data_IF_865599055090
#
_entry.id   IF_865599055090
#
_cell.length_a   1.000
_cell.length_b   1.000
_cell.length_c   1.000
_cell.angle_alpha   90.00
_cell.angle_beta   90.00
_cell.angle_gamma   90.00
#
_symmetry.space_group_name_H-M   'P 1'
#
loop_
_entity.id
_entity.type
_entity.pdbx_description
1 polymer ?
#
# COMPACT_ATOMS: atom_id res chain seq x y z
N UNK A 1 21.95 2.55 -1.38
CA UNK A 1 21.62 1.78 -0.05
C UNK A 1 20.22 2.96 -0.10
N UNK A 2 19.41 2.52 -0.55
CA UNK A 2 18.03 3.83 0.20
C UNK A 2 18.11 3.99 1.91
N UNK A 3 17.95 5.36 2.77
CA UNK A 3 18.00 4.84 3.76
C UNK A 3 16.67 5.09 4.33
N UNK A 4 16.59 3.74 5.49
CA UNK A 4 15.21 3.82 6.00
C UNK A 4 14.47 5.02 6.47
N UNK A 5 15.57 5.84 7.14
CA UNK A 5 14.85 7.37 7.37
C UNK A 5 13.99 7.62 6.42
N UNK A 6 14.62 7.65 5.19
CA UNK A 6 14.22 8.72 4.14
C UNK A 6 12.80 8.07 3.37
N UNK A 7 12.67 6.99 3.57
CA UNK A 7 11.87 6.44 3.64
C UNK A 7 10.29 6.16 4.26
N UNK A 8 10.54 6.43 5.80
CA UNK A 8 9.68 7.05 6.43
C UNK A 8 8.91 8.56 5.74
N UNK A 9 10.35 9.47 6.04
CA UNK A 9 9.93 10.57 5.43
C UNK A 9 9.22 10.63 4.32
N UNK A 10 9.23 10.06 3.12
CA UNK A 10 8.79 10.01 1.97
C UNK A 10 7.29 9.68 2.11
N UNK A 11 7.15 8.63 2.77
CA UNK A 11 5.82 8.16 3.39
C UNK A 11 5.02 9.38 4.02
N UNK A 12 5.57 10.30 5.11
CA UNK A 12 5.25 11.34 5.54
C UNK A 12 4.70 12.05 4.78
N UNK A 13 4.88 12.60 3.74
CA UNK A 13 4.90 13.37 2.00
C UNK A 13 2.97 13.02 1.80
N UNK A 14 2.41 11.46 1.89
CA UNK A 14 1.18 11.28 1.14
C UNK A 14 0.34 11.29 2.35
N UNK A 15 0.61 11.74 3.63
CA UNK A 15 -0.15 11.93 4.85
C UNK A 15 -0.93 12.99 4.66
N UNK A 16 -2.25 13.29 5.10
CA UNK A 16 -2.85 15.09 5.01
C UNK A 16 -3.75 15.16 6.26
N UNK A 17 -4.80 15.71 6.49
CA UNK A 17 -5.80 15.45 7.76
C UNK A 17 -6.77 14.47 7.42
N UNK A 18 -6.79 13.79 6.11
CA UNK A 18 -7.94 12.20 5.71
C UNK A 18 -7.20 11.38 5.59
N UNK A 19 -5.79 11.55 5.00
CA UNK A 19 -4.87 10.55 4.78
C UNK A 19 -4.28 10.34 6.29
N UNK A 20 -4.22 9.54 6.77
CA UNK A 20 -3.75 9.24 8.51
C UNK A 20 -2.49 8.04 8.61
N UNK A 21 -2.22 6.94 7.75
CA UNK A 21 -1.27 6.35 7.54
C UNK A 21 -1.04 5.54 6.39
N UNK A 22 0.73 5.60 6.36
CA UNK A 22 1.24 5.38 4.79
C UNK A 22 2.15 4.40 5.56
N UNK A 23 2.23 3.33 4.60
CA UNK A 23 2.56 1.54 4.76
C UNK A 23 3.28 0.91 3.64
N UNK A 24 4.24 0.94 3.91
CA UNK A 24 5.51 0.13 2.66
C UNK A 24 5.78 -1.40 3.43
N UNK A 25 5.40 -2.03 2.64
CA UNK A 25 5.93 -4.00 3.32
C UNK A 25 5.59 -4.76 2.31
N UNK A 26 6.41 -5.41 2.10
CA UNK A 26 6.62 -6.91 1.52
C UNK A 26 5.26 -7.63 0.82
N UNK A 27 5.49 -8.66 -0.10
CA UNK A 27 4.13 -9.57 -0.51
C UNK A 27 3.97 -10.10 0.22
N UNK A 28 4.58 -10.78 1.29
CA UNK A 28 4.47 -11.63 2.15
C UNK A 28 3.86 -10.62 3.68
N UNK A 29 3.52 -9.46 3.54
CA UNK A 29 2.78 -8.95 4.61
C UNK A 29 3.86 -8.36 5.44
N UNK A 30 4.84 -8.32 5.64
CA UNK A 30 5.85 -7.76 6.61
C UNK A 30 6.56 -6.41 6.28
N UNK A 31 6.60 -5.73 7.66
CA UNK A 31 6.33 -4.06 7.49
C UNK A 31 7.94 -3.50 7.30
N UNK A 32 8.00 -2.98 6.34
CA UNK A 32 9.46 -2.71 6.08
C UNK A 32 9.67 -1.10 6.34
N UNK A 33 8.37 -0.35 6.59
CA UNK A 33 8.44 1.05 6.63
C UNK A 33 6.60 2.01 7.12
N UNK A 34 6.99 2.64 7.79
CA UNK A 34 5.50 3.29 7.89
C UNK A 34 5.64 4.68 8.62
N UNK A 35 4.68 5.54 8.16
CA UNK A 35 4.46 6.37 8.54
C UNK A 35 2.86 6.93 9.37
N UNK A 36 2.73 7.20 10.02
CA UNK A 36 1.28 7.53 10.64
C UNK A 36 0.98 9.18 11.54
N UNK A 37 -0.16 9.79 11.52
CA UNK A 37 -0.03 11.00 12.07
C UNK A 37 -0.37 10.69 13.46
N UNK A 38 0.29 11.11 15.13
CA UNK A 38 -0.15 10.58 15.51
C UNK A 38 -1.87 10.76 16.39
N UNK A 39 -2.41 12.07 15.12
CA UNK A 39 -4.10 12.51 15.87
C UNK A 39 -5.13 11.80 15.32
N UNK A 40 -4.73 10.76 14.87
CA UNK A 40 -6.02 9.91 14.50
C UNK A 40 -5.63 8.67 15.53
N UNK A 41 -6.26 8.41 16.40
CA UNK A 41 -6.82 7.40 16.86
C UNK A 41 -7.79 6.85 15.85
N UNK A 42 -7.45 6.38 15.29
CA UNK A 42 -8.13 5.34 13.87
C UNK A 42 -9.23 4.44 14.78
N UNK A 43 -10.03 4.82 15.44
CA UNK A 43 -11.66 4.41 15.86
C UNK A 43 -11.98 3.11 16.74
N UNK A 44 -10.89 2.59 16.59
CA UNK A 44 -11.14 1.32 16.83
C UNK A 44 -10.40 0.89 18.60
N UNK A 45 -11.45 0.36 19.39
CA UNK A 45 -10.85 0.46 20.79
C UNK A 45 -10.10 -1.07 20.70
N UNK A 46 -9.47 -1.57 19.51
CA UNK A 46 -8.72 -2.62 19.05
C UNK A 46 -7.21 -2.17 19.21
N UNK A 47 -7.12 -0.67 19.12
CA UNK A 47 -5.39 -0.20 19.20
C UNK A 47 -5.08 0.54 20.39
N UNK A 48 -5.76 0.78 21.18
CA UNK A 48 -5.19 1.90 22.45
C UNK A 48 -4.45 0.64 23.24
N UNK A 49 -4.01 -0.46 23.31
CA UNK A 49 -3.85 -1.45 24.10
C UNK A 49 -2.43 -1.98 23.56
N UNK A 50 -1.90 -1.20 22.54
CA UNK A 50 -0.97 -1.86 22.21
C UNK A 50 0.37 -1.08 22.95
N UNK A 51 1.64 -1.96 22.91
CA UNK A 51 2.68 -1.48 23.49
C UNK A 51 3.86 -1.43 22.50
N UNK A 52 3.86 -1.33 21.66
CA UNK A 52 4.32 -0.92 19.94
C UNK A 52 3.95 -0.43 19.48
N UNK A 53 4.01 0.77 18.42
CA UNK A 53 3.40 2.07 18.06
C UNK A 53 3.66 1.44 16.89
N UNK A 54 4.10 0.94 16.50
CA UNK A 54 3.82 0.23 14.91
C UNK A 54 3.30 -1.29 14.37
N UNK A 55 2.50 -1.61 15.85
CA UNK A 55 1.76 -3.05 15.74
C UNK A 55 0.76 -2.70 14.88
N UNK A 56 -0.29 -1.61 14.94
CA UNK A 56 -1.29 -1.59 14.04
C UNK A 56 -0.91 -1.50 12.74
N UNK A 57 -0.04 -0.80 12.39
CA UNK A 57 0.74 -1.12 10.83
C UNK A 57 1.34 -2.49 10.16
N UNK A 58 1.86 -3.34 11.40
CA UNK A 58 2.23 -4.64 10.87
C UNK A 58 0.63 -5.61 10.35
N UNK A 59 0.11 -5.47 11.39
CA UNK A 59 -1.85 -5.93 11.07
C UNK A 59 -2.21 -5.35 9.97
N UNK A 60 -2.59 -4.47 9.76
CA UNK A 60 -3.11 -3.88 8.23
C UNK A 60 -1.60 -4.28 6.92
N UNK A 61 -0.65 -4.07 7.18
CA UNK A 61 0.32 -4.81 6.19
C UNK A 61 -0.27 -5.94 5.78
N UNK A 62 -0.03 -6.83 7.18
CA UNK A 62 -0.47 -8.70 6.89
C UNK A 62 -1.75 -9.02 6.17
N UNK A 63 -2.87 -8.06 6.66
CA UNK A 63 -4.19 -8.35 6.06
C UNK A 63 -4.03 -7.31 4.69
N UNK A 64 -3.72 -6.32 4.03
CA UNK A 64 -3.74 -5.84 2.96
C UNK A 64 -3.04 -6.96 1.76
N UNK A 65 -1.85 -7.32 2.23
CA UNK A 65 -0.53 -8.18 1.74
C UNK A 65 -1.87 -9.47 1.52
N UNK A 66 -2.47 -10.27 1.97
CA UNK A 66 -3.16 -11.43 1.73
C UNK A 66 -4.67 -10.67 0.95
N UNK A 67 -4.89 -9.98 0.95
CA UNK A 67 -6.13 -9.09 -0.15
C UNK A 67 -5.51 -8.81 -1.29
N UNK A 68 -4.48 -8.77 -1.19
CA UNK A 68 -3.72 -8.19 -2.53
C UNK A 68 -3.12 -9.51 -3.37
N UNK A 69 -2.87 -10.47 -2.75
CA UNK A 69 -2.00 -11.78 -3.03
C UNK A 69 -3.71 -12.77 -3.78
N UNK A 70 -4.67 -12.68 -3.15
CA UNK A 70 -5.97 -13.24 -3.76
C UNK A 70 -6.60 -12.60 -5.05
N UNK A 71 -6.52 -11.30 -4.69
CA UNK A 71 -7.30 -10.84 -5.79
C UNK A 71 -6.11 -10.64 -7.30
N UNK A 72 -4.45 -10.39 -7.26
CA UNK A 72 -3.25 -11.15 -8.24
C UNK A 72 -3.90 -12.17 -8.43
N UNK A 73 -4.00 -13.05 -8.08
CA UNK A 73 -3.84 -14.54 -8.56
C UNK A 73 -5.49 -15.25 -8.98
N UNK A 74 -6.33 -14.43 -8.75
CA UNK A 74 -7.60 -14.62 -9.06
C UNK A 74 -7.91 -14.10 -10.64
N UNK A 75 -6.93 -12.57 -10.65
CA UNK A 75 -6.90 -11.73 -11.98
C UNK A 75 -6.59 -12.66 -12.88
N UNK A 76 -5.01 -13.10 -12.99
CA UNK A 76 -4.19 -14.15 -13.70
C UNK A 76 -5.23 -15.22 -14.51
N UNK A 77 -6.16 -15.68 -13.29
CA UNK A 77 -7.20 -16.79 -13.93
C UNK A 77 -8.59 -16.48 -14.93
N UNK A 78 -8.96 -15.39 -14.30
CA UNK A 78 -10.26 -14.53 -14.75
C UNK A 78 -9.83 -13.64 -16.59
N UNK A 79 -8.77 -13.07 -16.57
CA UNK A 79 -8.19 -12.60 -17.98
C UNK A 79 -7.45 -12.83 -18.74
N UNK A 80 -6.95 -14.11 -18.46
CA UNK A 80 -6.22 -14.86 -19.14
C UNK A 80 -7.33 -15.66 -20.12
N UNK A 81 -7.46 -15.18 -21.58
CA UNK A 81 -8.19 -16.03 -22.80
C UNK A 81 -6.78 -17.03 -23.28
N UNK A 82 -6.70 -18.11 -23.38
CA UNK A 82 -5.58 -18.76 -24.16
C UNK A 82 -5.09 -18.80 -25.29
N UNK A 83 -5.95 -17.73 -25.88
CA UNK A 83 -5.63 -17.55 -27.57
C UNK A 83 -5.08 -16.21 -27.75
N UNK A 84 -4.59 -15.92 -26.70
CA UNK A 84 -4.07 -13.82 -26.71
C UNK A 84 -2.92 -13.85 -25.48
N UNK A 85 -1.95 -14.84 -25.23
CA UNK A 85 -0.83 -14.87 -24.22
C UNK A 85 -0.14 -13.86 -24.85
N UNK A 86 -0.12 -12.64 -25.99
CA UNK A 86 0.36 -11.44 -26.08
C UNK A 86 -0.08 -10.21 -25.07
N UNK A 87 -1.15 -10.64 -25.31
CA UNK A 87 -2.00 -8.85 -24.64
C UNK A 87 -1.97 -9.63 -23.21
N UNK A 88 -1.95 -10.61 -22.46
CA UNK A 88 -2.47 -10.83 -21.18
C UNK A 88 -1.05 -10.10 -20.10
N UNK A 89 -0.06 -9.39 -20.86
CA UNK A 89 1.10 -9.01 -20.27
C UNK A 89 0.15 -7.54 -19.30
N UNK A 90 -0.38 -6.85 -20.20
CA UNK A 90 -1.12 -5.22 -19.57
C UNK A 90 -2.08 -5.72 -18.74
N UNK A 91 -2.73 -6.94 -17.93
CA UNK A 91 -4.09 -7.03 -17.38
C UNK A 91 -3.64 -7.30 -16.06
N UNK A 92 -2.69 -6.57 -15.75
CA UNK A 92 -1.94 -6.78 -14.65
C UNK A 92 -2.68 -6.03 -13.03
N UNK A 93 -2.84 -6.73 -11.77
CA UNK A 93 -3.71 -5.83 -10.91
C UNK A 93 -2.77 -4.90 -11.05
N UNK A 94 -3.64 -3.34 -10.63
CA UNK A 94 -2.84 -2.49 -10.70
C UNK A 94 -2.98 -1.65 -9.42
N UNK A 95 -4.08 -1.70 -8.83
CA UNK A 95 -4.67 -0.98 -7.01
C UNK A 95 -6.19 -1.33 -6.80
N UNK A 96 -6.35 -1.74 -5.66
CA UNK A 96 -7.40 -2.39 -4.97
C UNK A 96 -7.73 -1.20 -3.80
N UNK A 97 -8.89 -0.83 -3.82
CA UNK A 97 -9.69 0.32 -3.19
C UNK A 97 -10.82 -0.66 -2.21
N UNK A 98 -10.98 -0.42 -1.16
CA UNK A 98 -11.29 -0.95 0.41
C UNK A 98 -12.48 0.04 0.67
N UNK A 99 -13.65 0.02 0.51
CA UNK A 99 -14.41 1.19 1.10
C UNK A 99 -15.02 0.28 3.15
N UNK A 100 -14.55 1.08 3.96
CA UNK A 100 -14.83 0.55 5.19
C UNK A 100 -15.84 0.91 6.04
N UNK A 101 -16.12 0.71 6.86
CA UNK A 101 -16.98 0.92 7.79
C UNK A 101 -16.37 2.36 8.40
N UNK A 102 -14.97 2.16 8.82
CA UNK A 102 -13.93 3.12 9.34
C UNK A 102 -13.41 3.56 8.70
N UNK A 103 -13.41 4.08 7.08
CA UNK A 103 -11.95 4.54 6.12
C UNK A 103 -11.95 3.96 4.88
N UNK A 104 -11.06 4.35 4.77
CA UNK A 104 -10.88 3.38 2.94
C UNK A 104 -9.52 3.46 3.06
N UNK A 105 -9.52 1.97 2.63
CA UNK A 105 -7.69 1.27 2.71
C UNK A 105 -7.34 1.35 0.92
N UNK A 106 -6.39 1.67 0.25
CA UNK A 106 -6.11 1.61 -1.04
C UNK A 106 -4.91 1.32 -1.19
N UNK A 107 -4.87 -0.19 -1.88
CA UNK A 107 -3.88 -1.01 -1.83
C UNK A 107 -2.74 -0.78 -3.13
N UNK A 108 -1.58 -0.74 -3.35
CA UNK A 108 -0.67 -1.22 -4.84
C UNK A 108 0.75 -1.39 -4.93
N UNK A 109 1.16 -2.09 -6.05
CA UNK A 109 2.99 -2.56 -6.24
C UNK A 109 3.47 -1.76 -6.58
N UNK A 110 4.21 -1.47 -6.32
CA UNK A 110 6.22 -0.98 -6.61
C UNK A 110 7.09 -1.37 -6.88
N UNK A 111 7.17 -1.57 -7.57
CA UNK A 111 8.57 -2.93 -7.73
C UNK A 111 7.87 -4.37 -7.13
N UNK A 112 8.84 -4.84 -6.06
CA UNK A 112 8.76 -5.91 -5.32
C UNK A 112 7.67 -5.84 -4.06
N UNK A 113 7.85 -4.55 -3.70
CA UNK A 113 6.98 -4.07 -2.78
C UNK A 113 5.33 -3.60 -2.46
N UNK A 114 4.75 -3.66 -1.78
CA UNK A 114 3.33 -3.41 -1.58
C UNK A 114 3.19 -1.99 -0.93
N UNK A 115 2.58 -1.13 -1.17
CA UNK A 115 2.38 0.33 -0.45
C UNK A 115 0.59 0.61 -0.26
N UNK A 116 0.73 0.94 0.92
CA UNK A 116 -1.18 0.97 1.45
C UNK A 116 -1.20 1.90 2.09
N UNK A 117 -2.58 2.98 1.36
CA UNK A 117 -2.83 4.28 2.62
C UNK A 117 -3.78 4.13 2.99
N UNK A 118 -4.14 4.58 4.67
CA UNK A 118 -5.17 4.40 5.19
C UNK A 118 -5.68 5.71 5.31
N UNK A 119 -7.11 6.26 4.77
CA UNK A 119 -7.14 7.47 5.00
C UNK A 119 -9.30 7.20 5.97
N UNK A 120 -9.51 8.31 6.90
CA UNK A 120 -10.90 8.58 7.15
C UNK A 120 -12.06 8.63 6.67
N UNK A 121 -13.23 8.61 7.27
CA UNK A 121 -14.43 8.27 6.27
C UNK A 121 -14.84 9.18 5.02
N UNK A 122 -13.49 10.75 5.47
CA UNK A 122 -14.14 12.13 4.28
C UNK A 122 -13.16 11.64 3.48
N UNK A 123 -12.33 10.95 3.01
CA UNK A 123 -11.19 10.57 2.43
C UNK A 123 -11.95 10.60 0.75
N UNK A 124 -11.34 11.68 0.63
CA UNK A 124 -11.47 11.41 -1.25
C UNK A 124 -10.88 10.37 -2.04
N UNK A 125 -12.03 9.25 -2.59
CA UNK A 125 -11.43 8.34 -3.30
C UNK A 125 -9.92 8.75 -4.37
N UNK A 126 -10.48 9.96 -5.09
CA UNK A 126 -9.60 10.50 -6.34
C UNK A 126 -8.32 11.43 -5.58
N UNK A 127 -8.69 11.77 -4.23
CA UNK A 127 -6.70 11.81 -3.23
C UNK A 127 -6.21 11.00 -3.05
N UNK A 128 -6.94 9.55 -2.64
CA UNK A 128 -6.25 8.50 -2.68
C UNK A 128 -5.29 8.19 -3.41
N UNK A 129 -6.07 8.12 -4.58
CA UNK A 129 -5.95 7.52 -6.27
C UNK A 129 -4.23 8.16 -7.02
N UNK A 130 -4.77 9.20 -6.41
CA UNK A 130 -3.70 10.53 -6.71
C UNK A 130 -1.93 10.41 -6.00
N UNK A 131 -2.50 10.44 -4.71
CA UNK A 131 -1.51 10.05 -3.68
C UNK A 131 -0.74 8.82 -3.74
N UNK A 132 -1.30 7.68 -4.45
CA UNK A 132 -0.83 6.11 -4.59
C UNK A 132 0.16 6.37 -5.63
N UNK A 133 -0.84 6.84 -6.68
CA UNK A 133 0.02 6.74 -8.51
C UNK A 133 1.33 7.41 -8.19
N UNK A 134 1.46 8.68 -7.12
CA UNK A 134 2.68 9.23 -7.20
C UNK A 134 3.39 8.80 -6.40
N UNK A 135 3.10 8.31 -5.18
CA UNK A 135 4.28 7.18 -4.63
C UNK A 135 4.58 6.16 -4.89
N UNK A 136 3.86 5.66 -5.96
CA UNK A 136 4.03 3.94 -6.73
C UNK A 136 5.01 4.30 -7.34
N UNK A 137 5.01 5.59 -8.46
CA UNK A 137 6.33 6.35 -9.84
C UNK A 137 7.04 6.26 -8.64
N UNK A 138 7.06 7.47 -7.74
CA UNK A 138 8.31 7.85 -7.00
C UNK A 138 9.56 6.73 -6.64
N UNK A 139 8.75 5.26 -6.19
CA UNK A 139 9.59 4.06 -5.75
C UNK A 139 9.95 3.34 -6.56
N UNK A 140 9.01 3.43 -8.22
CA UNK A 140 9.01 2.25 -8.94
C UNK A 140 10.52 2.96 -9.66
N UNK A 141 10.45 4.51 -10.11
CA UNK A 141 11.82 5.23 -10.14
C UNK A 141 12.70 4.72 -9.03
N UNK A 142 12.58 5.17 -8.19
CA UNK A 142 13.91 5.10 -7.12
C UNK A 142 14.12 3.91 -6.96
N UNK A 143 13.34 2.72 -7.16
CA UNK A 143 14.22 1.22 -6.89
C UNK A 143 14.64 0.37 -7.83
N UNK A 144 14.42 0.92 -9.55
CA UNK A 144 14.74 0.93 -10.53
C UNK A 144 16.39 0.74 -10.49
N UNK A 145 16.72 2.33 -9.73
CA UNK A 145 17.95 2.48 -10.11
C UNK A 145 18.93 1.22 -9.12
N UNK A 146 18.16 0.29 -8.14
CA UNK A 146 19.03 -0.87 -7.16
C UNK A 146 18.82 -1.96 -7.98
N UNK A 147 18.13 -2.77 -8.98
CA UNK A 147 17.75 -3.76 -10.09
C UNK A 147 18.99 -4.10 -10.35
N UNK A 148 19.53 -2.81 -11.03
CA UNK A 148 20.52 -3.03 -12.54
C UNK A 148 22.24 -3.49 -11.89
N UNK A 149 22.10 -3.65 -10.58
CA UNK A 149 24.39 -3.86 -9.83
C UNK A 149 23.70 -5.75 -9.68
N UNK A 150 23.53 -6.56 -10.73
CA UNK A 150 24.12 -7.88 -10.24
C UNK A 150 23.82 -9.00 -11.53
#
# INVERSE_FOLDING_TARGET
MLKPKIISEILKQALSSSINTAILFSQEGSLLSYATNKYNNVGSPVFNSLNDPSEPSKVIAAISSNVWSVYKNSCSFWFVNQQNQAQAQDDSLNMIFLDCEEGKVIISQAGKLLIALVGNNDTEIGLLKIKMTTLVNYFNNSLQYFGSDN
#
